data_IF_259215194160
#
_entry.id   IF_259215194160
#
_cell.length_a   1.000
_cell.length_b   1.000
_cell.length_c   1.000
_cell.angle_alpha   90.00
_cell.angle_beta   90.00
_cell.angle_gamma   90.00
#
_symmetry.space_group_name_H-M   'P 1'
#
loop_
_entity.id
_entity.type
_entity.pdbx_description
1 polymer ?
#
# COMPACT_ATOMS: atom_id res chain seq x y z
N UNK A 1 -29.67 35.59 27.41
CA UNK A 1 -28.04 35.72 26.79
C UNK A 1 -27.21 34.28 27.38
N UNK A 2 -27.73 33.19 27.39
CA UNK A 2 -26.85 32.28 27.88
C UNK A 2 -25.49 32.23 27.45
N UNK A 3 -24.13 31.77 28.39
CA UNK A 3 -23.13 31.42 27.79
C UNK A 3 -22.18 30.27 27.62
N UNK A 4 -22.09 30.16 26.63
CA UNK A 4 -21.80 28.44 25.47
C UNK A 4 -20.45 28.51 26.55
N UNK A 5 -20.00 27.31 27.72
CA UNK A 5 -19.31 26.88 28.12
C UNK A 5 -18.19 25.75 26.87
N UNK A 6 -16.97 25.92 26.68
CA UNK A 6 -16.12 25.24 25.59
C UNK A 6 -15.25 24.19 26.38
N UNK A 7 -16.25 22.75 26.32
CA UNK A 7 -15.36 21.60 26.36
C UNK A 7 -14.97 21.79 25.51
N UNK A 8 -12.87 21.72 25.81
CA UNK A 8 -11.93 21.46 26.05
C UNK A 8 -11.41 19.89 26.25
N UNK A 9 -11.65 19.16 24.81
CA UNK A 9 -11.72 17.49 24.66
C UNK A 9 -9.74 17.77 24.60
N UNK A 10 -9.62 16.69 25.41
CA UNK A 10 -7.83 16.48 25.32
C UNK A 10 -7.60 15.75 24.28
N UNK A 11 -6.47 15.81 24.14
CA UNK A 11 -6.09 14.79 22.65
C UNK A 11 -5.78 13.23 23.26
N UNK A 12 -5.87 11.74 23.19
CA UNK A 12 -5.63 11.21 23.40
C UNK A 12 -4.37 10.65 23.74
N UNK A 13 -4.05 10.27 24.93
CA UNK A 13 -2.68 9.87 25.12
C UNK A 13 -2.71 8.77 24.98
N UNK A 14 -1.23 8.38 23.87
CA UNK A 14 -0.82 6.97 23.95
C UNK A 14 -0.23 6.25 24.90
N UNK A 15 -0.06 5.13 25.32
CA UNK A 15 0.87 4.43 25.94
C UNK A 15 2.27 4.17 25.55
N UNK A 16 3.23 4.26 25.52
CA UNK A 16 4.83 4.08 24.90
C UNK A 16 4.96 2.69 25.45
N UNK A 17 4.41 1.59 25.22
CA UNK A 17 5.12 0.00 25.66
C UNK A 17 4.62 -0.72 24.56
N UNK A 18 5.29 -1.07 23.16
CA UNK A 18 5.11 -2.33 23.01
C UNK A 18 6.57 -2.69 22.07
N UNK A 19 7.63 -2.89 23.21
CA UNK A 19 8.73 -3.19 22.70
C UNK A 19 9.15 -4.01 23.94
N UNK A 20 8.90 -5.28 24.11
CA UNK A 20 9.40 -5.94 24.41
C UNK A 20 8.59 -7.52 24.34
N UNK A 21 8.37 -8.54 23.63
CA UNK A 21 7.78 -9.84 23.70
C UNK A 21 7.75 -10.42 22.67
N UNK A 22 8.94 -10.41 21.90
CA UNK A 22 9.09 -11.63 20.66
C UNK A 22 10.40 -11.49 20.67
N UNK A 23 11.34 -12.01 21.19
CA UNK A 23 12.76 -12.40 20.78
C UNK A 23 12.76 -13.27 21.70
N UNK A 24 12.75 -14.69 21.31
CA UNK A 24 12.54 -15.97 21.65
C UNK A 24 12.80 -16.79 20.13
N UNK A 25 14.09 -16.90 19.53
CA UNK A 25 14.94 -17.39 19.00
C UNK A 25 14.70 -19.34 19.63
N UNK A 26 14.67 -20.21 18.54
CA UNK A 26 15.23 -21.85 18.92
C UNK A 26 16.54 -21.41 18.88
N UNK A 27 17.43 -22.15 19.69
CA UNK A 27 18.66 -22.52 19.87
C UNK A 27 18.68 -23.45 18.98
N UNK A 28 19.77 -24.00 18.26
CA UNK A 28 19.96 -24.69 17.49
C UNK A 28 21.59 -25.38 17.46
N UNK A 29 21.61 -26.71 18.04
CA UNK A 29 23.35 -26.58 18.27
C UNK A 29 23.93 -27.37 16.95
N UNK A 30 25.01 -26.65 16.84
CA UNK A 30 25.75 -27.24 15.72
C UNK A 30 27.17 -27.49 16.43
N UNK A 31 27.47 -29.18 17.11
CA UNK A 31 28.79 -28.99 17.21
C UNK A 31 29.36 -29.73 16.18
N UNK A 32 30.68 -29.53 16.00
CA UNK A 32 32.07 -29.60 15.33
C UNK A 32 32.13 -31.38 14.68
N UNK A 33 32.54 -31.24 13.30
CA UNK A 33 34.14 -31.88 13.15
C UNK A 33 34.87 -30.86 11.79
N UNK A 34 36.07 -31.38 12.03
CA UNK A 34 37.10 -30.47 11.28
C UNK A 34 37.74 -30.96 10.50
N UNK A 35 38.01 -30.81 9.03
CA UNK A 35 38.97 -31.20 8.02
C UNK A 35 39.18 -32.73 7.16
N UNK A 36 39.98 -32.72 6.02
CA UNK A 36 40.70 -31.72 5.24
C UNK A 36 40.70 -31.40 3.61
N UNK A 37 41.47 -30.60 3.43
CA UNK A 37 42.00 -30.08 2.03
C UNK A 37 41.81 -31.75 1.13
N UNK A 38 41.78 -31.54 -0.31
CA UNK A 38 42.49 -31.71 -1.68
C UNK A 38 41.91 -31.81 -2.74
N UNK A 39 42.36 -30.93 -3.91
CA UNK A 39 41.68 -31.60 -5.10
C UNK A 39 41.43 -30.39 -6.23
N UNK A 40 42.22 -30.18 -7.44
CA UNK A 40 42.14 -29.36 -8.35
C UNK A 40 41.73 -29.82 -9.60
N UNK A 41 40.83 -29.46 -10.44
CA UNK A 41 41.24 -29.40 -11.76
C UNK A 41 40.06 -28.60 -12.52
N UNK A 42 40.24 -27.92 -13.20
CA UNK A 42 39.84 -27.17 -14.81
C UNK A 42 38.09 -27.73 -15.33
N UNK A 43 37.73 -26.67 -15.55
CA UNK A 43 36.71 -26.78 -16.81
C UNK A 43 36.50 -25.31 -17.47
N UNK A 44 37.14 -25.00 -18.52
CA UNK A 44 37.17 -24.02 -19.01
C UNK A 44 36.04 -23.44 -20.14
N UNK A 45 35.52 -22.44 -19.84
CA UNK A 45 34.73 -21.49 -21.08
C UNK A 45 34.65 -19.77 -21.08
N UNK A 46 34.59 -19.70 -22.24
CA UNK A 46 35.21 -18.70 -23.12
C UNK A 46 34.55 -17.18 -22.36
N UNK A 47 35.52 -16.53 -21.99
CA UNK A 47 34.51 -15.20 -21.79
C UNK A 47 35.10 -14.51 -23.31
N UNK A 48 33.76 -13.39 -24.15
CA UNK A 48 34.28 -12.56 -24.58
C UNK A 48 33.64 -11.47 -24.17
N UNK A 49 34.89 -10.23 -24.25
CA UNK A 49 34.83 -8.92 -24.24
C UNK A 49 34.12 -7.85 -24.81
N UNK A 50 33.63 -6.93 -23.98
CA UNK A 50 34.01 -5.63 -24.43
C UNK A 50 32.26 -4.96 -24.64
N UNK A 51 32.05 -3.86 -23.37
CA UNK A 51 31.67 -2.63 -23.51
C UNK A 51 31.75 -2.09 -22.31
N UNK A 52 32.59 -1.13 -21.73
CA UNK A 52 33.10 0.33 -22.67
C UNK A 52 32.90 1.26 -21.74
N UNK A 53 34.09 1.53 -20.21
CA UNK A 53 33.57 2.37 -19.33
C UNK A 53 34.43 4.24 -19.77
N UNK A 54 33.77 4.55 -19.91
CA UNK A 54 34.01 6.39 -20.09
C UNK A 54 33.42 7.36 -19.65
N UNK A 55 33.58 7.43 -17.95
CA UNK A 55 33.40 9.00 -17.04
C UNK A 55 35.07 9.49 -16.64
N UNK A 56 35.68 10.52 -17.27
CA UNK A 56 36.41 11.03 -16.92
C UNK A 56 36.42 12.09 -15.71
N UNK A 57 37.98 11.71 -15.15
CA UNK A 57 38.07 12.22 -13.98
C UNK A 57 38.86 13.41 -14.39
N UNK A 58 37.86 14.66 -13.18
CA UNK A 58 38.61 15.85 -12.98
C UNK A 58 39.23 15.84 -11.93
N UNK A 59 40.04 17.06 -12.03
CA UNK A 59 41.52 17.25 -10.69
C UNK A 59 41.04 17.80 -9.29
N UNK A 60 40.99 17.33 -8.41
CA UNK A 60 40.93 18.05 -6.96
C UNK A 60 41.45 19.53 -6.64
N UNK A 61 40.36 20.52 -5.85
CA UNK A 61 40.70 21.28 -5.31
C UNK A 61 41.08 21.35 -3.94
N UNK A 62 42.05 21.85 -3.32
CA UNK A 62 43.01 22.61 -2.56
C UNK A 62 41.85 22.26 -1.01
N UNK A 63 42.38 22.31 0.10
CA UNK A 63 42.10 22.55 1.24
C UNK A 63 42.47 24.01 1.52
N UNK A 64 41.26 24.77 1.51
CA UNK A 64 41.63 25.98 2.94
C UNK A 64 40.72 26.28 3.41
N UNK A 65 40.72 26.76 4.84
CA UNK A 65 39.76 27.20 6.06
C UNK A 65 38.72 28.38 6.18
N UNK A 66 37.73 27.79 6.56
CA UNK A 66 37.11 28.75 7.83
C UNK A 66 35.93 29.56 7.25
N UNK A 67 34.40 28.86 7.04
CA UNK A 67 33.23 29.58 6.69
C UNK A 67 32.52 29.28 8.11
N UNK A 68 31.67 29.51 8.24
CA UNK A 68 31.00 29.35 9.86
C UNK A 68 29.92 28.26 9.44
N UNK A 69 29.62 27.63 10.26
CA UNK A 69 28.81 26.26 10.33
C UNK A 69 27.23 26.46 10.74
N UNK A 70 26.93 27.90 10.40
CA UNK A 70 25.59 28.11 10.51
C UNK A 70 24.73 27.66 9.06
N UNK A 71 24.88 27.04 9.02
CA UNK A 71 24.10 26.26 7.24
C UNK A 71 23.18 25.41 7.02
N UNK A 72 23.05 24.84 8.66
CA UNK A 72 21.91 24.15 8.93
C UNK A 72 21.17 24.39 8.14
N UNK A 73 20.37 24.68 6.51
CA UNK A 73 19.22 25.05 6.49
C UNK A 73 17.80 24.65 7.47
N UNK A 74 17.12 25.84 7.52
CA UNK A 74 15.56 25.74 8.10
C UNK A 74 15.22 24.75 7.49
N UNK A 75 15.72 23.44 8.48
CA UNK A 75 14.76 21.95 8.33
C UNK A 75 13.28 22.61 9.18
N UNK A 76 12.31 22.55 7.69
CA UNK A 76 11.13 22.79 7.53
C UNK A 76 10.48 22.09 8.67
N UNK A 77 9.95 22.95 9.92
CA UNK A 77 9.61 22.88 11.06
C UNK A 77 8.11 22.19 11.18
N UNK A 78 7.75 21.00 11.50
CA UNK A 78 6.23 20.60 11.38
C UNK A 78 5.46 21.63 12.22
N UNK A 79 4.59 22.05 11.88
CA UNK A 79 3.90 23.02 12.49
C UNK A 79 2.37 22.19 12.50
N UNK A 80 1.44 22.65 13.35
CA UNK A 80 0.32 22.31 13.90
C UNK A 80 -0.80 21.85 12.33
N UNK A 81 -0.35 22.40 11.16
CA UNK A 81 -1.14 22.13 10.31
C UNK A 81 -0.49 20.90 9.59
N UNK A 82 0.42 20.28 9.78
CA UNK A 82 1.18 19.27 9.28
C UNK A 82 0.52 17.99 10.07
N UNK A 83 0.54 18.36 11.54
CA UNK A 83 -0.04 17.25 12.91
C UNK A 83 -1.58 17.18 12.17
N UNK A 84 -2.45 18.12 12.16
CA UNK A 84 -3.75 18.04 11.92
C UNK A 84 -3.73 17.18 10.48
N UNK A 85 -3.27 17.44 9.67
CA UNK A 85 -3.14 16.84 8.20
C UNK A 85 -2.69 15.01 8.42
N UNK A 86 -2.29 15.12 8.94
CA UNK A 86 -1.50 13.49 9.44
C UNK A 86 -2.45 12.62 10.41
N UNK A 87 -3.13 13.25 11.48
CA UNK A 87 -4.13 12.94 12.30
C UNK A 87 -5.48 12.85 11.68
N UNK A 88 -5.76 13.37 10.64
CA UNK A 88 -6.78 12.91 9.59
C UNK A 88 -6.48 11.99 8.66
N UNK A 89 -5.49 11.97 7.84
CA UNK A 89 -5.00 10.68 7.37
C UNK A 89 -4.88 9.52 7.99
N UNK A 90 -4.33 9.18 9.14
CA UNK A 90 -4.65 8.21 10.10
C UNK A 90 -5.43 7.90 10.51
N UNK A 91 -6.85 8.56 10.67
CA UNK A 91 -8.14 8.03 11.00
C UNK A 91 -9.20 7.54 9.84
N UNK A 92 -8.35 7.92 8.78
CA UNK A 92 -9.34 7.52 7.15
C UNK A 92 -8.56 6.48 6.79
N UNK A 93 -7.24 6.32 7.49
CA UNK A 93 -6.27 4.86 6.11
C UNK A 93 -5.67 5.58 5.52
N UNK A 94 -6.22 5.93 4.24
CA UNK A 94 -6.69 6.35 2.76
C UNK A 94 -7.14 7.42 2.53
N UNK A 95 -6.47 8.18 2.06
CA UNK A 95 -7.40 9.62 1.33
C UNK A 95 -7.05 9.82 -0.22
N UNK A 96 -7.50 10.23 -1.13
CA UNK A 96 -7.75 11.06 -2.32
C UNK A 96 -7.01 11.89 -2.42
N UNK A 97 -6.23 12.10 -3.70
CA UNK A 97 -5.81 13.19 -4.00
C UNK A 97 -6.27 14.47 -4.01
N UNK A 98 -7.89 15.03 -4.73
CA UNK A 98 -7.93 15.92 -4.65
C UNK A 98 -8.61 16.08 -3.03
N UNK A 99 -9.14 15.62 -2.50
CA UNK A 99 -9.31 15.23 -0.97
C UNK A 99 -7.99 15.86 0.04
N UNK A 100 -7.12 15.25 -0.24
CA UNK A 100 -5.61 15.68 0.19
C UNK A 100 -5.14 17.20 -0.07
N UNK A 101 -5.84 17.52 -0.92
CA UNK A 101 -5.34 18.53 -2.23
C UNK A 101 -6.47 19.84 -0.95
N UNK A 102 -7.71 19.43 -0.61
CA UNK A 102 -8.34 20.05 -0.14
C UNK A 102 -8.36 20.22 1.60
N UNK A 103 -7.37 19.41 2.18
CA UNK A 103 -6.86 19.35 3.73
C UNK A 103 -5.55 19.97 3.72
N UNK A 104 -5.01 19.92 2.96
CA UNK A 104 -3.77 20.72 3.21
C UNK A 104 -4.24 22.14 2.86
N UNK A 105 -5.09 22.87 1.95
CA UNK A 105 -5.47 24.46 1.59
C UNK A 105 -6.15 24.60 3.16
N UNK A 106 -7.16 23.85 3.46
CA UNK A 106 -7.66 23.85 4.72
C UNK A 106 -7.15 24.14 6.08
N UNK A 107 -6.04 23.28 6.39
CA UNK A 107 -5.29 23.53 7.60
C UNK A 107 -4.26 24.37 7.40
N UNK A 108 -3.78 24.88 6.46
CA UNK A 108 -2.37 26.00 6.15
C UNK A 108 -3.44 27.26 6.74
N UNK A 109 -4.62 27.89 5.77
CA UNK A 109 -5.22 28.77 6.19
C UNK A 109 -6.01 28.81 7.48
N UNK A 110 -6.29 27.44 8.52
CA UNK A 110 -6.52 27.25 9.72
C UNK A 110 -5.11 27.82 10.59
N UNK A 111 -4.83 27.48 10.33
CA UNK A 111 -3.29 27.34 10.96
C UNK A 111 -2.26 29.36 10.48
N UNK A 112 -2.99 29.52 9.53
CA UNK A 112 -2.10 31.12 9.04
C UNK A 112 -0.87 30.30 8.05
N UNK A 113 -0.70 29.48 7.79
CA UNK A 113 0.64 28.73 7.32
C UNK A 113 0.49 28.92 5.60
N UNK A 114 1.97 29.20 5.21
CA UNK A 114 2.18 29.44 3.58
C UNK A 114 1.10 28.36 2.97
N UNK A 115 0.22 28.65 1.93
CA UNK A 115 -0.10 27.77 1.45
C UNK A 115 -0.19 27.79 -0.20
N UNK A 116 0.13 27.08 -1.12
CA UNK A 116 0.27 26.72 -2.41
C UNK A 116 -0.32 25.67 -3.03
N UNK A 117 -0.97 25.95 -4.02
CA UNK A 117 -1.63 24.41 -4.49
C UNK A 117 -0.96 23.27 -5.35
N UNK A 118 0.11 23.54 -5.34
CA UNK A 118 1.27 22.91 -6.12
C UNK A 118 2.30 22.60 -5.15
N UNK A 119 2.60 22.48 -3.88
CA UNK A 119 3.12 22.00 -3.10
C UNK A 119 2.87 21.15 -1.87
N UNK A 120 1.70 20.75 -1.74
CA UNK A 120 1.56 19.32 -1.37
C UNK A 120 2.74 17.97 -1.20
N UNK A 121 3.03 18.00 -2.27
CA UNK A 121 4.19 17.30 -2.01
C UNK A 121 5.60 17.29 -0.89
N UNK A 122 5.78 18.60 -1.47
CA UNK A 122 6.50 19.39 0.07
C UNK A 122 5.89 19.26 1.06
N UNK A 123 4.64 19.37 1.78
CA UNK A 123 4.06 19.79 2.54
C UNK A 123 4.21 18.37 3.03
N UNK A 124 3.86 17.19 2.05
CA UNK A 124 4.29 15.87 2.66
C UNK A 124 5.63 15.37 2.81
N UNK A 125 6.42 16.18 2.26
CA UNK A 125 7.83 15.28 2.60
C UNK A 125 7.92 16.27 3.50
N UNK A 126 7.60 17.29 4.30
CA UNK A 126 8.33 17.78 5.74
C UNK A 126 7.68 16.87 6.27
N UNK A 127 6.30 16.42 6.55
CA UNK A 127 5.65 15.28 7.46
C UNK A 127 6.84 13.73 7.46
N UNK A 128 6.94 13.55 6.38
CA UNK A 128 7.69 12.12 6.12
C UNK A 128 9.37 12.39 6.49
N UNK A 129 9.99 13.69 6.65
CA UNK A 129 11.19 14.02 7.70
C UNK A 129 11.15 13.30 8.83
N UNK A 130 9.52 13.61 9.27
CA UNK A 130 9.46 13.00 11.25
C UNK A 130 9.14 11.46 11.17
N UNK A 131 8.49 11.29 10.69
CA UNK A 131 7.53 10.30 10.20
C UNK A 131 8.58 9.14 9.63
N UNK A 132 9.90 8.94 9.02
CA UNK A 132 10.88 8.19 8.12
C UNK A 132 11.69 7.49 9.68
N UNK A 133 12.66 8.27 10.98
CA UNK A 133 12.93 7.92 12.29
C UNK A 133 11.92 6.65 12.99
N UNK A 134 10.81 6.58 12.51
CA UNK A 134 9.88 5.94 13.23
C UNK A 134 9.26 4.82 12.35
N UNK A 135 9.94 4.35 11.55
CA UNK A 135 9.80 3.54 10.34
C UNK A 135 8.89 3.54 9.43
N UNK A 136 7.91 4.80 9.30
CA UNK A 136 6.69 5.11 8.84
C UNK A 136 6.76 6.47 7.81
N UNK A 137 6.14 6.44 6.39
CA UNK A 137 6.07 7.63 5.71
C UNK A 137 4.57 7.72 5.12
N UNK A 138 4.15 8.67 4.81
CA UNK A 138 2.74 9.14 4.02
C UNK A 138 3.65 8.75 1.94
N UNK A 139 3.14 7.51 1.56
CA UNK A 139 3.49 7.17 0.64
C UNK A 139 2.07 8.18 -0.72
N UNK A 140 2.49 7.98 -1.83
CA UNK A 140 1.48 7.90 -3.08
C UNK A 140 1.46 6.94 -3.59
N UNK A 141 -0.10 6.48 -3.80
CA UNK A 141 -0.49 5.00 -4.56
C UNK A 141 -1.61 5.61 -5.47
N UNK A 142 -1.55 4.50 -6.76
CA UNK A 142 -2.60 4.88 -7.57
C UNK A 142 -3.39 3.56 -7.79
N UNK A 143 -4.76 3.64 -7.47
CA UNK A 143 -5.54 2.47 -7.56
C UNK A 143 -5.40 1.81 -8.81
N UNK A 144 -5.10 0.73 -9.30
CA UNK A 144 -4.94 -0.21 -10.06
C UNK A 144 -6.13 -0.74 -11.20
N UNK A 145 -7.74 -0.40 -10.63
CA UNK A 145 -8.84 -0.34 -11.45
C UNK A 145 -9.02 1.08 -12.08
N UNK A 146 -9.31 2.22 -11.44
CA UNK A 146 -9.22 3.68 -11.95
C UNK A 146 -8.05 4.48 -12.71
N UNK A 147 -6.92 3.76 -11.36
CA UNK A 147 -5.91 5.35 -11.74
C UNK A 147 -6.00 6.50 -11.14
N UNK A 148 -7.00 6.03 -9.97
CA UNK A 148 -6.82 7.55 -9.21
C UNK A 148 -5.51 7.36 -8.07
N UNK A 149 -5.40 8.50 -7.75
CA UNK A 149 -4.05 9.06 -6.86
C UNK A 149 -4.72 9.18 -5.26
N UNK A 150 -3.94 8.23 -4.84
CA UNK A 150 -4.00 7.95 -3.01
C UNK A 150 -3.48 8.36 -2.29
N UNK A 151 -3.16 9.09 -1.22
CA UNK A 151 -2.28 9.44 0.08
C UNK A 151 -2.49 8.01 0.94
N UNK A 152 -1.59 7.50 1.53
CA UNK A 152 -1.70 6.70 2.74
C UNK A 152 -0.87 6.30 3.79
N UNK A 153 -0.95 6.46 5.30
CA UNK A 153 0.59 5.84 5.63
C UNK A 153 0.81 4.49 6.09
N UNK A 154 2.24 4.30 5.31
CA UNK A 154 2.50 2.86 5.36
C UNK A 154 3.90 2.59 6.17
N UNK A 155 3.38 1.85 7.00
CA UNK A 155 4.74 1.39 7.72
C UNK A 155 5.94 0.80 6.83
N UNK A 156 7.20 1.45 7.38
CA UNK A 156 8.61 0.27 6.27
C UNK A 156 8.60 -0.87 7.23
N UNK A 157 8.40 -1.02 8.39
CA UNK A 157 8.87 -2.27 8.91
C UNK A 157 8.09 -3.48 8.37
N UNK A 158 9.16 -4.21 7.96
CA UNK A 158 8.75 -5.40 7.19
C UNK A 158 7.68 -6.50 7.81
N UNK A 159 7.86 -5.91 9.22
CA UNK A 159 7.14 -6.96 10.33
C UNK A 159 5.13 -6.42 10.17
N UNK A 160 4.87 -6.11 8.89
CA UNK A 160 3.88 -5.37 8.48
C UNK A 160 2.62 -6.35 8.88
N UNK A 161 2.70 -7.90 9.85
CA UNK A 161 1.61 -8.33 10.09
C UNK A 161 1.23 -7.03 11.64
N UNK A 162 1.69 -6.14 12.08
CA UNK A 162 1.62 -5.49 12.87
C UNK A 162 -0.05 -4.76 13.25
N UNK A 163 -0.29 -4.21 11.82
CA UNK A 163 -1.41 -3.03 11.78
C UNK A 163 -2.65 -4.37 12.04
N UNK A 164 -2.85 -5.39 10.79
CA UNK A 164 -3.93 -5.96 10.95
C UNK A 164 -4.07 -6.61 12.07
N UNK A 165 -3.05 -7.40 12.43
CA UNK A 165 -2.88 -7.90 13.60
C UNK A 165 -3.57 -7.67 14.87
N UNK A 166 -3.09 -6.65 15.46
CA UNK A 166 -3.92 -5.26 16.17
C UNK A 166 -5.11 -5.29 16.54
N UNK A 167 -5.92 -5.42 15.10
CA UNK A 167 -7.45 -5.12 14.78
C UNK A 167 -8.68 -5.79 14.33
N UNK A 168 -7.90 -7.36 14.45
CA UNK A 168 -8.69 -8.43 14.10
C UNK A 168 -7.72 -9.79 15.06
N UNK A 169 -8.97 -10.56 15.18
CA UNK A 169 -9.08 -12.04 15.81
C UNK A 169 -7.56 -13.11 15.02
N UNK A 170 -7.29 -14.26 15.46
CA UNK A 170 -6.65 -14.52 14.81
C UNK A 170 -7.18 -15.77 13.60
N UNK A 171 -8.43 -15.77 13.67
CA UNK A 171 -9.08 -16.33 12.51
C UNK A 171 -9.29 -15.50 11.70
N UNK A 172 -9.73 -14.79 11.97
CA UNK A 172 -9.80 -13.28 10.83
C UNK A 172 -8.71 -13.08 9.72
N UNK A 173 -7.78 -13.19 10.69
CA UNK A 173 -6.55 -12.91 10.12
C UNK A 173 -5.96 -13.69 8.94
N UNK A 174 -6.45 -15.38 9.64
CA UNK A 174 -6.30 -16.34 8.74
C UNK A 174 -7.11 -15.92 7.81
N UNK A 175 -7.97 -16.03 7.80
CA UNK A 175 -9.37 -15.85 6.59
C UNK A 175 -8.54 -14.89 5.69
N UNK A 176 -8.18 -13.76 6.31
CA UNK A 176 -7.46 -12.62 5.07
C UNK A 176 -6.39 -12.89 4.54
N UNK A 177 -5.19 -13.91 5.23
CA UNK A 177 -4.01 -14.33 4.73
C UNK A 177 -4.66 -15.38 3.46
N UNK A 178 -5.71 -16.38 3.75
CA UNK A 178 -6.36 -17.19 2.48
C UNK A 178 -7.19 -16.31 1.68
N UNK A 179 -7.47 -15.50 1.78
CA UNK A 179 -8.54 -14.15 0.96
C UNK A 179 -7.19 -13.96 -0.07
N UNK A 180 -5.90 -13.35 0.92
CA UNK A 180 -4.78 -12.70 -0.07
C UNK A 180 -4.09 -14.04 -1.22
N UNK A 181 -4.25 -15.49 -0.75
CA UNK A 181 -3.60 -16.59 -1.36
C UNK A 181 -3.92 -16.27 -3.08
N UNK A 182 -6.06 -16.88 -2.94
CA UNK A 182 -6.68 -16.74 -3.63
C UNK A 182 -6.34 -15.42 -4.60
N UNK A 183 -6.34 -14.16 -4.21
CA UNK A 183 -6.44 -13.16 -5.02
C UNK A 183 -5.24 -13.30 -5.63
N UNK A 184 -3.86 -13.43 -5.36
CA UNK A 184 -2.58 -13.49 -5.77
C UNK A 184 -2.70 -14.58 -6.73
N UNK A 185 -2.97 -15.74 -6.36
CA UNK A 185 -2.76 -16.70 -7.23
C UNK A 185 -3.51 -16.81 -8.58
N UNK A 186 -4.83 -15.46 -8.65
CA UNK A 186 -5.58 -15.75 -9.54
C UNK A 186 -5.34 -14.80 -10.62
N UNK A 187 -5.41 -15.08 -12.04
CA UNK A 187 -4.59 -14.02 -12.89
C UNK A 187 -5.42 -13.13 -13.09
N UNK A 188 -6.56 -12.95 -12.82
CA UNK A 188 -7.34 -11.57 -12.66
C UNK A 188 -7.46 -10.99 -11.68
N UNK A 189 -6.31 -11.46 -10.44
CA UNK A 189 -6.55 -10.41 -9.24
C UNK A 189 -8.07 -10.48 -8.86
N UNK A 190 -8.58 -11.26 -8.70
CA UNK A 190 -9.66 -11.18 -8.15
C UNK A 190 -10.36 -12.99 -7.52
N UNK A 191 -10.65 -12.80 -6.06
CA UNK A 191 -11.15 -14.50 -5.90
C UNK A 191 -12.63 -14.00 -5.49
N UNK A 192 -13.65 -14.69 -6.24
CA UNK A 192 -15.28 -15.03 -5.83
C UNK A 192 -15.35 -15.56 -4.02
N UNK A 193 -16.52 -14.97 -3.64
CA UNK A 193 -17.38 -14.91 -2.31
C UNK A 193 -17.20 -16.10 -2.31
N UNK A 194 -17.75 -17.06 -3.41
CA UNK A 194 -17.79 -18.54 -2.81
C UNK A 194 -16.77 -19.31 -2.69
N UNK A 195 -15.84 -19.25 -3.48
CA UNK A 195 -14.40 -19.64 -2.81
C UNK A 195 -13.66 -19.38 -1.23
N UNK A 196 -13.94 -17.85 -1.08
CA UNK A 196 -13.51 -17.51 0.02
C UNK A 196 -14.01 -18.02 1.22
N UNK A 197 -15.76 -17.92 1.08
CA UNK A 197 -15.88 -19.02 2.41
C UNK A 197 -15.95 -20.53 2.70
N UNK A 198 -15.41 -20.75 1.21
CA UNK A 198 -15.69 -22.23 1.24
C UNK A 198 -14.41 -22.68 2.07
N UNK A 199 -13.82 -21.78 2.74
CA UNK A 199 -11.82 -21.91 3.31
C UNK A 199 -12.19 -21.62 4.83
N UNK A 200 -13.52 -21.05 5.22
CA UNK A 200 -14.23 -20.84 6.27
C UNK A 200 -13.70 -21.84 7.38
N UNK A 201 -14.54 -23.01 7.19
CA UNK A 201 -14.19 -24.35 7.48
C UNK A 201 -13.03 -25.32 7.91
N UNK A 202 -12.28 -24.68 6.91
CA UNK A 202 -10.88 -25.04 6.88
C UNK A 202 -9.64 -24.35 7.66
N UNK A 203 -9.93 -23.46 8.25
CA UNK A 203 -9.05 -22.19 8.97
C UNK A 203 -8.35 -23.52 10.11
N UNK A 204 -7.66 -23.31 10.48
CA UNK A 204 -6.25 -23.78 11.13
C UNK A 204 -6.93 -23.42 13.16
N UNK A 205 -6.40 -22.18 12.86
CA UNK A 205 -6.82 -21.27 14.11
C UNK A 205 -8.08 -21.72 15.07
N UNK A 206 -9.56 -20.97 13.95
CA UNK A 206 -11.00 -21.36 14.68
C UNK A 206 -11.83 -21.13 13.54
N UNK A 207 -12.39 -22.41 13.52
CA UNK A 207 -13.33 -22.13 12.02
C UNK A 207 -14.33 -21.84 12.53
N UNK A 208 -14.93 -20.92 11.69
CA UNK A 208 -16.04 -20.08 12.05
C UNK A 208 -17.44 -20.23 11.09
N UNK A 209 -18.96 -20.00 10.82
CA UNK A 209 -19.15 -19.92 10.12
C UNK A 209 -19.56 -19.33 8.62
N UNK A 210 -20.36 -19.50 7.80
CA UNK A 210 -20.07 -18.86 6.54
C UNK A 210 -20.77 -17.89 6.54
N UNK A 211 -22.22 -17.19 7.33
CA UNK A 211 -22.52 -15.80 7.77
C UNK A 211 -21.23 -15.20 8.24
N UNK A 212 -20.61 -15.70 9.43
CA UNK A 212 -19.64 -15.11 10.25
C UNK A 212 -18.69 -14.39 9.38
N UNK A 213 -17.52 -15.41 8.50
CA UNK A 213 -17.09 -15.18 7.12
C UNK A 213 -17.06 -13.94 6.46
N UNK A 214 -18.59 -13.67 6.24
CA UNK A 214 -19.25 -12.82 5.55
C UNK A 214 -19.04 -11.61 6.05
N UNK A 215 -19.50 -11.96 7.18
CA UNK A 215 -19.53 -10.38 8.34
C UNK A 215 -18.13 -9.62 8.13
N UNK A 216 -17.23 -10.84 8.56
CA UNK A 216 -15.74 -10.19 8.41
C UNK A 216 -15.67 -9.71 7.17
N UNK A 217 -16.08 -10.13 5.96
CA UNK A 217 -14.96 -9.84 4.87
C UNK A 217 -15.74 -8.59 4.74
N UNK A 218 -16.81 -8.10 4.85
CA UNK A 218 -17.85 -7.09 4.76
C UNK A 218 -16.63 -5.73 5.73
N UNK A 219 -16.19 -6.21 7.21
CA UNK A 219 -15.53 -5.25 7.73
C UNK A 219 -14.19 -5.54 7.03
N UNK A 220 -13.48 -6.36 6.00
CA UNK A 220 -12.29 -5.78 5.79
C UNK A 220 -12.40 -4.88 4.34
N UNK A 221 -13.63 -4.63 3.97
CA UNK A 221 -13.92 -3.53 2.79
C UNK A 221 -14.16 -2.66 3.91
N UNK A 222 -15.12 -2.16 4.68
CA UNK A 222 -15.11 -1.11 5.59
C UNK A 222 -14.36 -0.57 6.16
N UNK A 223 -12.65 -1.25 6.27
CA UNK A 223 -11.74 -0.75 6.55
C UNK A 223 -10.70 -0.56 5.86
N UNK A 224 -11.13 -0.82 4.09
CA UNK A 224 -10.32 -0.85 3.21
C UNK A 224 -8.96 -1.48 3.40
N UNK A 225 -8.97 -3.30 3.31
CA UNK A 225 -8.20 -4.00 2.87
C UNK A 225 -8.49 -4.66 1.94
N UNK A 226 -9.77 -4.43 1.62
CA UNK A 226 -10.42 -5.60 0.46
C UNK A 226 -11.44 -4.31 -0.29
N UNK A 227 -11.78 -4.59 -1.63
CA UNK A 227 -12.91 -3.88 -2.67
C UNK A 227 -13.67 -5.30 -2.69
N UNK A 228 -14.89 -5.10 -3.24
CA UNK A 228 -15.93 -5.57 -3.24
C UNK A 228 -16.47 -5.68 -4.73
N UNK A 229 -16.80 -6.54 -6.07
CA UNK A 229 -17.68 -5.84 -6.85
C UNK A 229 -18.48 -7.22 -7.06
N UNK A 230 -19.44 -7.17 -7.35
CA UNK A 230 -20.53 -8.50 -8.11
C UNK A 230 -20.07 -9.31 -7.60
N UNK A 231 -19.80 -9.55 -5.89
CA UNK A 231 -19.68 -10.78 -5.49
C UNK A 231 -17.95 -11.37 -5.38
N UNK A 232 -17.44 -10.38 -6.16
CA UNK A 232 -15.88 -10.92 -6.15
C UNK A 232 -14.70 -9.92 -5.62
N UNK A 233 -14.05 -10.22 -4.90
CA UNK A 233 -12.89 -9.73 -4.03
C UNK A 233 -11.69 -8.99 -4.34
N UNK A 234 -10.98 -7.97 -4.04
CA UNK A 234 -9.56 -7.69 -4.57
C UNK A 234 -8.95 -7.59 -3.19
N UNK A 235 -8.18 -6.72 -3.43
CA UNK A 235 -7.45 -6.20 -2.94
C UNK A 235 -7.05 -4.51 -2.72
N UNK A 236 -8.00 -4.13 -1.53
CA UNK A 236 -7.70 -2.26 -2.21
C UNK A 236 -6.52 -1.68 -1.87
N UNK A 237 -6.66 -0.60 -2.67
CA UNK A 237 -5.00 0.20 -2.79
C UNK A 237 -4.62 0.29 -1.56
N UNK A 238 -5.47 0.63 -0.52
CA UNK A 238 -4.68 0.63 0.74
C UNK A 238 -3.89 -0.46 1.18
N UNK A 239 -4.44 -1.57 1.03
CA UNK A 239 -3.61 -2.87 1.34
C UNK A 239 -2.62 -3.11 0.31
N UNK A 240 -2.98 -3.05 -0.81
CA UNK A 240 -1.72 -3.19 -2.02
C UNK A 240 -0.39 -2.01 -1.27
N UNK A 241 -0.57 -0.61 -0.75
CA UNK A 241 0.36 0.45 -0.29
C UNK A 241 1.10 -0.33 1.04
N UNK A 242 0.27 -0.57 2.02
CA UNK A 242 0.93 -1.32 2.77
C UNK A 242 1.77 -1.75 2.52
N UNK A 243 1.18 -3.04 2.38
CA UNK A 243 1.94 -4.55 2.37
C UNK A 243 2.26 -5.00 0.93
N UNK A 244 2.83 -3.92 0.69
CA UNK A 244 3.55 -3.97 -0.92
C UNK A 244 4.87 -5.24 -1.04
N UNK A 245 5.62 -5.05 0.11
CA UNK A 245 7.17 -5.76 0.54
C UNK A 245 6.82 -6.98 1.14
N UNK A 246 5.76 -6.55 2.06
CA UNK A 246 5.23 -8.27 2.96
C UNK A 246 5.03 -9.19 1.32
N UNK A 247 3.68 -8.74 0.53
CA UNK A 247 3.60 -9.35 -0.64
C UNK A 247 4.61 -9.95 -1.46
N UNK A 248 5.28 -9.06 -1.93
CA UNK A 248 6.69 -9.40 -2.51
C UNK A 248 7.35 -10.19 -2.44
N UNK A 249 7.65 -10.51 -0.63
CA UNK A 249 8.78 -11.61 -0.30
C UNK A 249 8.24 -12.68 0.30
N UNK A 250 6.75 -12.99 0.13
CA UNK A 250 5.87 -13.90 0.66
C UNK A 250 5.28 -14.45 -0.36
N UNK A 251 5.40 -14.38 -1.65
CA UNK A 251 4.78 -14.37 -2.96
C UNK A 251 5.86 -14.75 -4.02
N UNK A 252 6.26 -15.67 -4.42
CA UNK A 252 7.60 -15.98 -5.69
C UNK A 252 6.90 -15.29 -6.82
N UNK A 253 5.73 -15.38 -7.17
CA UNK A 253 5.26 -15.36 -8.45
C UNK A 253 4.54 -13.93 -8.75
N UNK A 254 4.29 -13.21 -8.04
CA UNK A 254 3.91 -11.49 -8.34
C UNK A 254 4.87 -10.80 -9.04
N UNK A 255 4.15 -10.38 -9.68
CA UNK A 255 4.51 -9.40 -10.71
C UNK A 255 4.83 -7.89 -10.64
N UNK A 256 5.76 -7.45 -10.86
CA UNK A 256 5.49 -5.76 -10.68
C UNK A 256 5.34 -5.51 -11.76
N UNK A 257 5.18 -4.60 -12.13
CA UNK A 257 4.24 -3.55 -13.10
C UNK A 257 4.93 -2.86 -14.10
N UNK A 258 5.63 -3.11 -15.66
CA UNK A 258 6.84 -2.65 -16.34
C UNK A 258 6.71 -1.31 -16.15
N UNK A 259 5.91 -0.80 -16.12
CA UNK A 259 6.33 1.08 -16.01
C UNK A 259 6.41 1.47 -14.64
N UNK A 260 5.66 1.13 -13.93
CA UNK A 260 5.56 1.65 -12.29
C UNK A 260 6.44 1.40 -11.31
N UNK A 261 6.76 -0.02 -11.85
CA UNK A 261 7.50 -0.93 -11.03
C UNK A 261 7.19 -1.14 -9.46
N UNK A 262 5.74 -1.45 -9.41
CA UNK A 262 4.99 -1.44 -7.91
C UNK A 262 4.21 -2.51 -8.27
N UNK A 263 3.77 -3.22 -7.31
CA UNK A 263 3.31 -4.56 -7.04
C UNK A 263 1.94 -4.89 -8.55
N UNK A 264 1.93 -5.93 -9.03
CA UNK A 264 0.81 -5.72 -9.47
C UNK A 264 0.03 -6.71 -9.46
N UNK A 265 -1.30 -6.65 -8.67
CA UNK A 265 -2.35 -7.53 -8.24
C UNK A 265 -3.25 -7.42 -9.36
N UNK A 266 -3.79 -6.59 -10.55
CA UNK A 266 -4.37 -6.53 -11.76
C UNK A 266 -3.64 -6.06 -12.76
N UNK A 267 -4.42 -6.29 -13.68
CA UNK A 267 -3.46 -5.97 -14.80
C UNK A 267 -3.33 -6.44 -16.14
N UNK A 268 -3.02 -6.27 -17.05
CA UNK A 268 -2.40 -7.06 -18.34
C UNK A 268 -1.22 -8.02 -18.59
N UNK A 269 -1.04 -8.94 -19.26
CA UNK A 269 0.27 -10.08 -19.21
C UNK A 269 0.17 -9.51 -21.08
N UNK A 270 1.81 -9.53 -21.25
CA UNK A 270 2.06 -10.20 -22.28
C UNK A 270 2.13 -11.44 -22.33
N UNK A 271 1.62 -12.13 -23.20
CA UNK A 271 1.39 -13.42 -23.71
C UNK A 271 2.74 -13.77 -24.32
N UNK A 272 3.80 -13.43 -24.42
CA UNK A 272 4.93 -13.98 -25.52
C UNK A 272 6.15 -13.98 -23.92
N UNK A 273 6.23 -12.66 -22.95
CA UNK A 273 7.45 -12.89 -22.64
C UNK A 273 7.02 -11.99 -21.08
N UNK A 274 5.50 -12.48 -21.15
CA UNK A 274 4.94 -12.57 -19.80
C UNK A 274 5.03 -11.90 -19.25
N UNK A 275 5.63 -9.98 -18.87
CA UNK A 275 5.55 -8.86 -18.41
C UNK A 275 3.92 -8.54 -17.94
N UNK A 276 4.18 -7.87 -16.82
CA UNK A 276 2.22 -7.40 -16.52
C UNK A 276 2.40 -5.89 -16.13
N UNK A 277 1.26 -5.43 -16.83
CA UNK A 277 1.08 -3.91 -16.60
C UNK A 277 -0.61 -3.64 -15.97
N UNK A 278 -0.35 -2.62 -15.31
CA UNK A 278 -1.92 -2.16 -14.78
C UNK A 278 -2.60 -1.73 -15.65
N UNK A 279 -3.75 -1.83 -15.36
CA UNK A 279 -4.86 -0.81 -16.91
C UNK A 279 -4.61 0.44 -16.68
N UNK A 280 -4.08 1.31 -15.85
CA UNK A 280 -3.51 2.82 -15.98
C UNK A 280 -2.66 3.22 -16.14
N UNK A 281 -1.27 2.19 -16.24
CA UNK A 281 -0.45 2.30 -17.10
C UNK A 281 -0.51 1.82 -18.52
N UNK A 282 -1.32 0.74 -18.84
CA UNK A 282 -1.46 0.61 -20.23
C UNK A 282 -2.50 1.81 -20.89
N UNK A 283 -2.98 2.11 -20.65
CA UNK A 283 -3.65 3.34 -20.98
C UNK A 283 -3.03 4.35 -21.33
N UNK A 284 -1.87 5.13 -20.27
CA UNK A 284 -1.03 5.51 -20.28
C UNK A 284 -0.32 5.81 -21.37
N UNK A 285 0.69 4.32 -21.21
CA UNK A 285 1.72 4.01 -22.30
C UNK A 285 0.87 3.91 -23.98
N UNK A 286 -0.19 3.74 -24.17
CA UNK A 286 -0.55 3.10 -25.11
C UNK A 286 -1.24 4.34 -26.05
N UNK A 287 -1.61 5.30 -25.05
CA UNK A 287 -2.57 6.25 -25.16
C UNK A 287 -2.66 6.96 -27.14
N UNK A 288 -1.17 7.09 -27.70
CA UNK A 288 -0.48 7.49 -28.60
C UNK A 288 -0.48 6.39 -29.79
N UNK A 289 -0.60 4.93 -29.70
CA UNK A 289 0.07 4.16 -30.41
C UNK A 289 -1.12 3.69 -31.43
N UNK A 290 -1.24 3.89 -32.22
CA UNK A 290 -2.11 3.20 -33.50
C UNK A 290 -2.26 1.14 -33.22
N UNK A 291 -0.94 1.06 -33.14
CA UNK A 291 -0.43 -0.35 -33.16
C UNK A 291 0.58 -0.77 -31.48
N UNK A 292 -0.23 -0.88 -30.23
CA UNK A 292 0.38 -1.26 -29.23
C UNK A 292 1.50 -2.70 -29.27
N UNK A 293 2.69 -2.16 -28.87
CA UNK A 293 3.76 -3.08 -29.06
C UNK A 293 4.17 -3.44 -27.87
N UNK A 294 4.44 -4.43 -26.94
CA UNK A 294 5.14 -4.85 -25.41
C UNK A 294 6.68 -4.19 -25.65
N UNK A 295 6.69 -3.59 -24.07
CA UNK A 295 7.26 -2.59 -23.99
C UNK A 295 8.90 -3.19 -23.63
N UNK A 296 8.84 -4.60 -23.75
CA UNK A 296 9.94 -5.17 -23.55
C UNK A 296 10.35 -6.75 -24.62
N UNK A 297 9.26 -7.28 -25.33
CA UNK A 297 9.74 -7.80 -26.60
C UNK A 297 9.49 -7.40 -27.43
N UNK A 298 9.06 -6.28 -27.81
CA UNK A 298 8.60 -5.67 -29.15
C UNK A 298 7.11 -6.55 -29.63
N UNK A 299 6.49 -7.78 -29.47
CA UNK A 299 5.25 -8.00 -30.18
C UNK A 299 4.15 -7.53 -29.47
N UNK A 300 3.43 -7.52 -30.85
CA UNK A 300 1.82 -7.01 -30.97
C UNK A 300 1.20 -7.48 -29.29
N UNK A 301 0.91 -6.42 -28.77
CA UNK A 301 -0.08 -6.65 -27.36
C UNK A 301 -1.37 -7.00 -27.75
N UNK A 302 -1.57 -8.57 -27.19
CA UNK A 302 -2.49 -8.97 -27.12
C UNK A 302 -3.72 -8.36 -26.69
N UNK A 303 -3.88 -7.60 -26.14
CA UNK A 303 -5.45 -7.05 -24.95
C UNK A 303 -5.60 -5.62 -25.99
N UNK A 304 -6.75 -5.32 -25.99
CA UNK A 304 -7.33 -4.03 -25.47
C UNK A 304 -6.67 -3.21 -25.13
N UNK A 305 -6.54 -2.00 -25.78
CA UNK A 305 -5.41 -0.87 -24.92
C UNK A 305 -6.15 0.40 -24.28
N UNK A 306 -7.75 0.46 -25.14
CA UNK A 306 -8.87 1.52 -24.81
C UNK A 306 -9.54 1.67 -23.87
N UNK A 307 -9.85 2.46 -23.70
CA UNK A 307 -11.09 2.73 -22.36
C UNK A 307 -11.09 1.68 -21.27
N UNK A 308 -9.78 1.41 -20.59
CA UNK A 308 -10.14 0.37 -20.12
C UNK A 308 -10.36 0.27 -18.43
N UNK A 309 -10.59 2.24 -18.27
CA UNK A 309 -11.38 2.10 -17.16
C UNK A 309 -12.52 2.80 -16.94
N UNK A 310 -13.29 2.12 -16.58
CA UNK A 310 -14.71 2.52 -16.36
C UNK A 310 -15.11 3.61 -15.53
N UNK A 311 -15.75 4.77 -15.78
CA UNK A 311 -16.08 5.86 -15.13
C UNK A 311 -17.22 5.14 -13.53
N UNK A 312 -17.04 6.17 -12.43
CA UNK A 312 -17.98 5.40 -11.02
C UNK A 312 -19.19 5.67 -11.06
N UNK A 313 -19.82 6.03 -12.53
CA UNK A 313 -21.41 6.19 -12.53
C UNK A 313 -22.35 5.69 -12.68
N UNK A 314 -22.58 4.36 -12.45
CA UNK A 314 -23.49 3.13 -11.72
C UNK A 314 -23.38 2.71 -11.60
N UNK A 315 -23.07 2.99 -9.85
CA UNK A 315 -23.76 2.62 -8.57
C UNK A 315 -24.91 2.99 -7.92
N UNK A 316 -25.80 2.61 -8.05
CA UNK A 316 -27.41 2.60 -7.25
C UNK A 316 -26.93 2.89 -5.68
N UNK A 317 -27.14 3.94 -5.00
CA UNK A 317 -26.80 4.58 -3.64
C UNK A 317 -27.71 3.42 -2.82
N UNK A 318 -27.10 2.67 -2.17
CA UNK A 318 -27.87 1.69 -1.05
C UNK A 318 -28.22 2.61 -0.32
N UNK A 319 -29.27 3.38 -0.58
CA UNK A 319 -29.67 4.65 0.96
C UNK A 319 -29.83 3.20 2.22
N UNK A 320 -29.24 3.39 3.42
CA UNK A 320 -29.84 2.46 4.40
C UNK A 320 -31.69 2.67 4.38
N UNK A 321 -32.20 1.31 4.43
CA UNK A 321 -34.36 1.52 4.95
C UNK A 321 -33.60 1.35 6.32
N UNK A 322 -34.37 2.38 6.50
CA UNK A 322 -34.62 2.48 8.13
C UNK A 322 -35.97 1.46 8.59
N UNK A 323 -35.65 0.98 9.70
CA UNK A 323 -36.58 -0.18 9.81
C UNK A 323 -38.11 1.05 10.30
N UNK A 324 -39.25 0.55 9.73
CA UNK A 324 -40.54 0.63 9.45
C UNK A 324 -41.14 0.65 11.11
N UNK A 325 -41.55 0.85 11.77
CA UNK A 325 -42.38 0.70 13.23
C UNK A 325 -43.39 0.58 12.92
N UNK A 326 -43.33 -0.40 13.09
CA UNK A 326 -45.41 -1.58 13.27
C UNK A 326 -45.66 -0.95 13.97
N UNK A 327 -46.54 0.19 13.72
CA UNK A 327 -47.55 0.26 15.05
C UNK A 327 -48.93 -0.75 15.67
N UNK A 328 -48.79 -1.01 16.60
CA UNK A 328 -49.58 -1.96 17.66
C UNK A 328 -50.84 -0.89 17.27
N UNK A 329 -52.11 -1.24 16.78
CA UNK A 329 -53.11 -0.92 17.11
C UNK A 329 -54.17 -1.75 18.51
N UNK A 330 -54.44 -0.65 19.23
CA UNK A 330 -55.56 -0.87 20.21
C UNK A 330 -56.81 -1.42 19.86
N UNK A 331 -57.09 -2.97 19.97
CA UNK A 331 -58.75 -2.74 20.32
C UNK A 331 -58.88 -4.30 21.00
N UNK A 332 -59.14 -3.99 22.20
CA UNK A 332 -60.78 -4.11 22.74
C UNK A 332 -60.81 -3.89 24.53
#
# INVERSE_FOLDING_TARGET
>A
MPRLHSNSIAPPSFPPQILLQVSRKPETEVRKQRGPLEGASQGRLLGIDQWGSRFPLGPAPSLCRNAPEDSITMASRMTDSHRRFLQVLMSNGIIDAPEARRLHRFFCEQHKVYYAHDKLDDFVGVINTFLRPLFMEIRKGRSEDHGKMFYALVNLAITEATKVASDYAENELELFKKTMDLIVESESGYASSTSILNLSNKLQSKKMKKKEAEQVLQMFVQDKWLSERHGEYTLHTRCIMELDQYICETYQDVKKCNICHSLAIQGQSCDTCGIKMHLPCVTKYFKSQPEPHCPHCNEVWPHETRDLILPDSHLPSRTPRTPRRVSSSETK
#
